data_IF_451172716696
#
_entry.id   IF_451172716696
#
_cell.length_a   1.000
_cell.length_b   1.000
_cell.length_c   1.000
_cell.angle_alpha   90.00
_cell.angle_beta   90.00
_cell.angle_gamma   90.00
#
_symmetry.space_group_name_H-M   'P 1'
#
loop_
_entity.id
_entity.type
_entity.pdbx_description
1 polymer ?
#
# COMPACT_ATOMS: atom_id res chain seq x y z
N UNK A 1 -8.77 14.20 9.67
CA UNK A 1 -9.82 13.20 9.25
C UNK A 1 -9.52 11.91 9.01
N UNK A 2 -10.59 10.55 9.64
CA UNK A 2 -9.90 8.91 8.98
C UNK A 2 -11.39 9.05 8.89
N UNK A 3 -11.05 7.99 7.72
CA UNK A 3 -12.42 7.10 6.90
C UNK A 3 -12.00 5.10 7.44
N UNK A 4 -12.66 4.68 8.60
CA UNK A 4 -12.51 3.39 8.70
C UNK A 4 -13.64 2.41 7.97
N UNK A 5 -13.62 1.11 7.36
CA UNK A 5 -14.61 0.38 7.36
C UNK A 5 -14.19 -1.00 8.40
N UNK A 6 -15.03 -1.71 9.14
CA UNK A 6 -14.41 -2.57 10.32
C UNK A 6 -15.60 -3.58 9.64
N UNK A 7 -16.45 -3.08 8.95
CA UNK A 7 -17.66 -4.13 8.61
C UNK A 7 -16.94 -5.72 7.88
N UNK A 8 -17.27 -7.18 8.23
CA UNK A 8 -16.83 -7.75 7.26
C UNK A 8 -17.61 -7.69 6.10
N UNK A 9 -19.01 -7.71 6.23
CA UNK A 9 -19.88 -7.74 5.46
C UNK A 9 -19.83 -6.46 4.10
N UNK A 10 -19.34 -4.92 4.99
CA UNK A 10 -19.09 -4.37 3.53
C UNK A 10 -17.05 -4.46 3.26
N UNK A 11 -16.59 -5.01 3.60
CA UNK A 11 -15.65 -5.44 3.24
C UNK A 11 -15.64 -6.33 1.96
N UNK A 12 -16.45 -7.49 2.31
CA UNK A 12 -16.49 -8.71 1.26
C UNK A 12 -17.60 -7.51 0.05
N UNK A 13 -18.62 -7.15 0.45
CA UNK A 13 -19.19 -6.43 -0.43
C UNK A 13 -19.18 -5.25 -1.23
N UNK A 14 -18.00 -4.28 -0.95
CA UNK A 14 -18.08 -3.20 -1.29
C UNK A 14 -16.34 -3.09 -1.50
N UNK A 15 -15.57 -3.15 -0.72
CA UNK A 15 -14.17 -3.02 -0.67
C UNK A 15 -13.06 -3.67 -1.36
N UNK A 16 -13.55 -5.32 -1.03
CA UNK A 16 -12.83 -6.46 -2.45
C UNK A 16 -13.37 -6.24 -3.88
N UNK A 17 -15.12 -6.03 -4.09
CA UNK A 17 -14.76 -5.99 -5.56
C UNK A 17 -14.59 -5.00 -5.79
N UNK A 18 -14.32 -3.56 -5.35
CA UNK A 18 -13.79 -2.31 -5.62
C UNK A 18 -12.47 -2.95 -6.35
N UNK A 19 -11.57 -2.86 -5.32
CA UNK A 19 -10.13 -3.05 -5.56
C UNK A 19 -9.58 -4.65 -6.44
N UNK A 20 -10.90 -5.42 -6.70
CA UNK A 20 -10.22 -6.22 -8.17
C UNK A 20 -11.26 -5.85 -9.48
N UNK A 21 -11.69 -5.13 -9.64
CA UNK A 21 -12.21 -4.15 -10.67
C UNK A 21 -11.30 -2.76 -10.82
N UNK A 22 -10.44 -2.51 -9.64
CA UNK A 22 -9.43 -1.39 -9.81
C UNK A 22 -8.51 -1.67 -9.19
N UNK A 23 -7.49 -2.69 -9.72
CA UNK A 23 -6.56 -3.46 -9.11
C UNK A 23 -5.71 -1.92 -8.77
N UNK A 24 -4.94 -1.87 -7.43
CA UNK A 24 -3.73 -1.23 -6.92
C UNK A 24 -2.48 -0.93 -7.52
N UNK A 25 -1.68 -0.18 -8.04
CA UNK A 25 -0.77 -0.34 -9.09
C UNK A 25 0.75 -0.53 -8.18
N UNK A 26 0.52 0.03 -6.29
CA UNK A 26 1.67 -0.25 -6.28
C UNK A 26 2.32 -1.13 -5.31
N UNK A 27 3.10 -1.42 -4.09
CA UNK A 27 3.56 -2.89 -3.81
C UNK A 27 2.23 -2.71 -2.54
N UNK A 28 1.57 -1.70 -2.51
CA UNK A 28 -0.01 -1.98 -1.66
C UNK A 28 -0.81 -2.96 -2.04
N UNK A 29 -0.71 -3.78 -3.64
CA UNK A 29 -1.52 -4.26 -4.28
C UNK A 29 -1.41 -5.82 -3.14
N UNK A 30 -0.16 -5.91 -3.34
CA UNK A 30 0.44 -7.26 -2.32
C UNK A 30 -0.15 -7.77 -1.21
N UNK A 31 -0.21 -6.33 -0.30
CA UNK A 31 -1.19 -6.48 1.08
C UNK A 31 -2.46 -6.22 0.89
N UNK A 32 -3.10 -6.16 -0.21
CA UNK A 32 -4.83 -6.41 -0.71
C UNK A 32 -4.86 -7.77 -0.81
N UNK A 33 -4.07 -8.32 -1.78
CA UNK A 33 -4.48 -10.15 -1.94
C UNK A 33 -4.14 -10.35 -1.06
N UNK A 34 -2.88 -10.53 0.43
CA UNK A 34 -3.10 -10.89 1.69
C UNK A 34 -4.28 -10.51 2.43
N UNK A 35 -4.66 -9.22 2.30
CA UNK A 35 -6.06 -8.93 2.91
C UNK A 35 -7.15 -9.62 2.78
N UNK A 36 -7.35 -9.85 1.10
CA UNK A 36 -8.31 -10.28 0.87
C UNK A 36 -8.21 -12.02 1.19
N UNK A 37 -7.21 -12.93 1.25
CA UNK A 37 -7.51 -14.02 1.71
C UNK A 37 -7.33 -14.10 3.16
N UNK A 38 -7.65 -13.50 4.07
CA UNK A 38 -7.44 -13.33 5.17
C UNK A 38 -9.01 -13.01 6.09
N UNK A 39 -9.66 -12.01 4.71
CA UNK A 39 -11.17 -11.68 5.16
C UNK A 39 -11.76 -13.32 4.08
N UNK A 40 -11.59 -13.95 3.73
CA UNK A 40 -12.00 -14.99 3.03
C UNK A 40 -12.28 -16.01 4.46
N UNK A 41 -11.12 -16.24 4.76
CA UNK A 41 -10.60 -17.21 5.91
C UNK A 41 -11.71 -16.71 7.30
N UNK A 42 -11.67 -15.39 7.34
CA UNK A 42 -12.84 -15.00 8.16
C UNK A 42 -14.45 -15.33 8.02
N UNK A 43 -14.49 -15.16 6.65
CA UNK A 43 -15.96 -15.36 6.09
C UNK A 43 -15.79 -16.99 6.40
N UNK A 44 -15.66 -17.31 6.45
CA UNK A 44 -15.44 -19.33 6.51
C UNK A 44 -14.83 -19.81 7.73
N UNK A 45 -15.24 -18.65 8.70
CA UNK A 45 -15.31 -18.93 10.01
C UNK A 45 -13.67 -20.28 10.85
N UNK A 46 -13.17 -19.88 9.67
CA UNK A 46 -11.53 -20.70 10.11
C UNK A 46 -10.81 -20.15 10.87
N UNK A 47 -10.75 -18.90 11.49
CA UNK A 47 -10.11 -17.90 12.29
C UNK A 47 -10.69 -18.36 14.01
N UNK A 48 -11.67 -19.14 13.62
CA UNK A 48 -12.36 -19.73 15.49
C UNK A 48 -11.47 -21.10 15.92
N UNK A 49 -10.58 -21.74 14.58
CA UNK A 49 -9.75 -22.80 15.17
C UNK A 49 -8.37 -22.03 15.74
N UNK A 50 -7.73 -23.26 16.43
CA UNK A 50 -5.71 -22.94 16.33
C UNK A 50 -5.36 -22.88 15.38
N UNK A 51 -5.35 -24.00 13.92
CA UNK A 51 -4.88 -23.84 12.73
C UNK A 51 -5.74 -22.65 11.84
N UNK A 52 -6.65 -22.71 12.10
CA UNK A 52 -7.15 -21.02 11.13
C UNK A 52 -6.19 -19.73 11.80
N UNK A 53 -6.17 -19.86 13.15
CA UNK A 53 -5.62 -18.60 13.89
C UNK A 53 -3.93 -18.91 13.27
N UNK A 54 -3.25 -19.90 13.27
CA UNK A 54 -2.19 -20.11 12.71
C UNK A 54 -1.59 -20.01 11.59
N UNK A 55 -2.81 -20.13 10.63
CA UNK A 55 -3.06 -19.26 8.99
C UNK A 55 -3.03 -18.00 9.26
N UNK A 56 -3.93 -17.56 9.88
CA UNK A 56 -4.07 -16.12 9.67
C UNK A 56 -2.61 -14.92 10.67
N UNK A 57 -1.89 -15.74 11.44
CA UNK A 57 -0.58 -15.31 12.29
C UNK A 57 0.15 -15.54 10.78
N UNK A 58 0.27 -16.56 9.72
CA UNK A 58 1.13 -16.50 8.79
C UNK A 58 1.25 -15.62 7.74
N UNK A 59 -0.50 -15.67 7.59
CA UNK A 59 -0.22 -14.77 6.45
C UNK A 59 -0.14 -12.41 6.80
N UNK A 60 -0.57 -12.95 8.10
CA UNK A 60 0.00 -11.45 8.87
C UNK A 60 1.07 -11.09 8.98
N UNK A 61 1.99 -11.86 9.18
CA UNK A 61 3.93 -11.58 9.36
C UNK A 61 4.18 -11.09 8.04
N UNK A 62 3.61 -11.94 6.91
CA UNK A 62 3.96 -10.58 5.53
C UNK A 62 3.50 -9.09 5.00
N UNK A 63 2.99 -8.86 6.27
CA UNK A 63 2.17 -7.30 5.73
C UNK A 63 2.12 -6.38 6.39
N UNK A 64 2.07 -5.38 6.06
CA UNK A 64 2.83 -4.40 6.64
C UNK A 64 4.29 -4.20 7.71
N UNK A 65 4.56 -4.01 9.10
CA UNK A 65 5.16 -3.93 9.73
C UNK A 65 5.26 -5.51 10.34
N UNK A 66 4.53 -6.39 10.06
CA UNK A 66 4.79 -7.75 10.49
C UNK A 66 3.88 -8.07 12.09
N UNK A 67 4.64 -9.20 12.35
CA UNK A 67 3.75 -9.69 13.69
C UNK A 67 4.41 -8.97 14.58
N UNK A 68 3.97 -8.50 15.81
CA UNK A 68 4.29 -8.11 17.13
C UNK A 68 5.31 -8.80 17.70
N UNK A 69 5.88 -8.50 18.81
CA UNK A 69 6.72 -9.50 19.90
C UNK A 69 5.79 -10.03 20.22
N UNK A 70 4.73 -9.60 20.80
CA UNK A 70 3.86 -10.73 21.98
C UNK A 70 3.29 -11.53 20.74
N UNK A 71 2.72 -11.46 19.52
CA UNK A 71 2.87 -12.76 18.45
C UNK A 71 3.76 -13.24 18.45
N UNK A 72 4.70 -12.98 17.89
CA UNK A 72 6.38 -13.74 17.62
C UNK A 72 6.32 -14.59 18.92
N UNK A 73 6.34 -14.26 20.00
CA UNK A 73 6.45 -14.92 21.37
C UNK A 73 5.61 -16.50 21.42
N UNK A 74 4.18 -16.01 20.83
CA UNK A 74 2.53 -16.59 21.29
C UNK A 74 3.41 -17.84 19.78
N UNK A 75 3.33 -17.37 19.04
CA UNK A 75 3.23 -18.34 17.44
C UNK A 75 4.79 -18.41 16.86
N UNK A 76 5.48 -19.33 17.79
CA UNK A 76 6.98 -19.58 17.56
C UNK A 76 7.05 -20.15 16.28
N UNK A 77 6.49 -21.62 15.60
CA UNK A 77 6.37 -21.81 14.20
C UNK A 77 5.89 -20.97 13.06
N UNK A 78 5.79 -19.71 13.37
CA UNK A 78 4.60 -19.12 12.27
C UNK A 78 5.90 -19.32 11.15
N UNK A 79 5.66 -19.38 9.79
CA UNK A 79 5.88 -19.31 8.65
C UNK A 79 4.97 -18.44 7.52
N UNK A 80 5.69 -17.27 7.58
CA UNK A 80 5.96 -16.57 6.39
C UNK A 80 5.33 -16.55 5.36
N UNK A 81 4.26 -16.11 4.85
CA UNK A 81 3.76 -16.48 3.27
C UNK A 81 4.54 -15.56 2.50
N UNK A 82 5.13 -16.10 1.40
CA UNK A 82 5.80 -15.51 0.31
C UNK A 82 4.43 -14.31 -0.16
N UNK A 83 5.30 -13.18 0.06
CA UNK A 83 4.81 -11.99 -0.51
C UNK A 83 4.22 -11.83 -2.04
N UNK A 84 3.63 -11.48 -2.78
CA UNK A 84 3.46 -11.25 -4.53
C UNK A 84 4.35 -10.03 -4.80
N UNK A 85 5.42 -10.40 -5.26
CA UNK A 85 5.88 -8.80 -6.06
C UNK A 85 4.99 -8.76 -7.42
N UNK A 86 4.66 -7.02 -7.18
CA UNK A 86 4.10 -6.24 -8.42
C UNK A 86 5.20 -5.65 -9.42
N UNK A 87 5.30 -6.41 -10.67
CA UNK A 87 6.14 -5.60 -11.33
C UNK A 87 5.36 -4.84 -12.72
N UNK A 88 4.54 -5.10 -12.98
CA UNK A 88 4.01 -4.91 -14.05
C UNK A 88 2.41 -4.00 -13.97
N UNK A 89 2.77 -2.76 -13.55
CA UNK A 89 1.49 -1.73 -13.56
C UNK A 89 2.26 -0.84 -14.38
N UNK A 90 1.27 -0.14 -15.46
CA UNK A 90 1.44 0.58 -15.99
C UNK A 90 0.51 1.41 -15.40
N UNK A 91 0.72 3.07 -15.32
CA UNK A 91 -0.15 4.52 -14.74
C UNK A 91 -1.19 4.30 -16.34
N UNK A 92 -2.18 4.42 -15.31
CA UNK A 92 -3.37 4.79 -16.44
C UNK A 92 -3.91 6.49 -15.55
N UNK A 93 -4.02 7.09 -17.03
CA UNK A 93 -4.61 8.44 -16.73
C UNK A 93 -4.65 9.09 -15.56
N UNK A 94 -6.45 8.78 -15.33
CA UNK A 94 -7.10 8.98 -14.24
C UNK A 94 -6.56 8.41 -12.69
N UNK A 95 -5.69 7.50 -12.44
CA UNK A 95 -5.50 7.02 -11.19
C UNK A 95 -3.66 7.84 -11.16
N UNK A 96 -3.38 8.63 -12.45
CA UNK A 96 -1.91 9.46 -11.76
C UNK A 96 -2.42 10.66 -10.80
N UNK A 97 -4.26 11.28 -11.34
CA UNK A 97 -4.29 12.72 -10.62
C UNK A 97 -4.61 12.12 -9.27
N UNK A 98 -5.36 11.22 -8.79
CA UNK A 98 -5.75 10.55 -7.55
C UNK A 98 -4.38 10.30 -7.07
N UNK A 99 -2.89 9.58 -7.59
CA UNK A 99 -1.76 9.43 -7.05
C UNK A 99 -1.27 10.10 -6.38
N UNK A 100 -1.20 11.51 -7.27
CA UNK A 100 -0.71 12.71 -7.30
C UNK A 100 -1.56 13.87 -6.24
N UNK A 101 -2.55 13.86 -5.89
CA UNK A 101 -3.44 14.25 -5.06
C UNK A 101 -3.04 13.81 -3.63
N UNK A 102 -2.49 12.43 -3.52
CA UNK A 102 -2.25 11.75 -1.91
C UNK A 102 -0.29 12.01 -1.58
N UNK A 103 0.33 12.08 -2.93
CA UNK A 103 1.72 12.25 -2.78
C UNK A 103 2.37 12.94 -3.59
N UNK A 104 1.75 13.72 -4.17
CA UNK A 104 2.20 14.75 -5.18
C UNK A 104 2.40 16.26 -4.58
N UNK A 105 3.51 17.17 -5.08
CA UNK A 105 3.65 18.43 -4.19
C UNK A 105 3.58 19.04 -5.05
N UNK A 106 3.61 20.34 -5.24
CA UNK A 106 3.57 21.89 -6.51
C UNK A 106 4.29 22.63 -5.87
N UNK A 107 5.40 22.70 -6.14
CA UNK A 107 6.07 23.88 -5.42
C UNK A 107 6.78 24.95 -6.38
N UNK A 108 7.00 26.24 -5.75
CA UNK A 108 7.38 26.96 -6.44
C UNK A 108 8.98 27.66 -5.87
N UNK A 109 9.95 27.46 -5.99
CA UNK A 109 11.55 27.43 -5.85
C UNK A 109 12.15 28.72 -6.14
N UNK A 110 12.59 29.45 -5.13
CA UNK A 110 12.86 30.98 -5.40
C UNK A 110 14.24 31.02 -4.91
N UNK A 111 15.51 31.33 -5.53
CA UNK A 111 16.59 31.04 -5.54
C UNK A 111 17.54 31.98 -5.96
N UNK A 112 18.86 33.11 -5.42
CA UNK A 112 19.10 34.49 -5.70
C UNK A 112 20.93 33.63 -6.30
N UNK A 113 20.89 33.04 -7.29
CA UNK A 113 22.34 32.83 -8.01
C UNK A 113 22.78 34.01 -8.51
N UNK A 114 24.69 34.03 -7.99
CA UNK A 114 25.19 35.72 -8.94
C UNK A 114 25.05 35.68 -10.44
N UNK A 115 24.59 34.61 -11.24
CA UNK A 115 24.17 34.44 -12.42
C UNK A 115 23.50 35.48 -12.93
N UNK A 116 22.58 35.54 -12.56
CA UNK A 116 21.34 36.19 -12.92
C UNK A 116 21.09 37.63 -12.86
N UNK A 117 20.45 38.33 -13.60
CA UNK A 117 20.71 39.59 -13.79
C UNK A 117 20.00 40.34 -12.66
N UNK A 118 19.06 40.06 -12.23
CA UNK A 118 17.90 40.61 -11.30
C UNK A 118 18.22 40.20 -9.61
N UNK A 119 19.23 38.89 -9.96
CA UNK A 119 19.73 38.70 -8.33
C UNK A 119 18.65 37.35 -7.77
N UNK A 120 18.04 37.13 -8.79
CA UNK A 120 16.88 36.54 -8.62
C UNK A 120 16.45 35.00 -9.49
N UNK A 121 15.93 33.43 -8.90
CA UNK A 121 15.51 32.64 -10.28
C UNK A 121 14.65 31.96 -9.95
N UNK A 122 13.58 32.04 -10.27
CA UNK A 122 12.41 31.78 -9.57
C UNK A 122 12.17 30.15 -10.52
N UNK A 123 11.94 29.04 -9.93
CA UNK A 123 11.91 27.73 -10.83
C UNK A 123 10.43 27.14 -10.38
N UNK A 124 9.37 26.30 -11.21
CA UNK A 124 8.69 25.54 -10.65
C UNK A 124 8.85 24.27 -11.00
N UNK A 125 8.79 23.09 -9.43
CA UNK A 125 9.09 22.34 -9.22
C UNK A 125 7.55 21.42 -8.98
N UNK A 126 7.38 20.52 -9.79
CA UNK A 126 6.45 19.15 -9.43
C UNK A 126 7.07 18.20 -8.79
N UNK A 127 7.02 17.40 -7.78
CA UNK A 127 7.48 16.30 -6.95
C UNK A 127 6.25 15.32 -6.52
N UNK A 128 6.82 14.03 -6.72
CA UNK A 128 5.99 12.81 -6.38
C UNK A 128 6.96 11.99 -5.86
N UNK A 129 6.50 11.91 -4.48
CA UNK A 129 7.21 11.12 -3.21
C UNK A 129 7.11 9.49 -3.00
N UNK A 130 7.78 8.63 -3.26
CA UNK A 130 7.17 7.25 -2.92
C UNK A 130 8.43 6.50 -2.17
N UNK A 131 8.31 5.50 -1.28
CA UNK A 131 9.03 4.64 -1.23
C UNK A 131 9.76 4.08 -2.21
N UNK A 132 10.58 3.82 -1.88
CA UNK A 132 11.99 3.12 -2.87
C UNK A 132 11.09 1.60 -3.41
N UNK A 133 10.45 0.77 -2.61
CA UNK A 133 10.50 -0.48 -2.90
C UNK A 133 9.27 -0.62 -4.32
N UNK A 134 8.96 0.69 -4.81
CA UNK A 134 7.90 0.99 -5.77
C UNK A 134 8.42 1.65 -6.48
N UNK A 135 10.28 1.85 -6.72
CA UNK A 135 10.78 2.16 -7.59
C UNK A 135 10.55 2.09 -8.99
N UNK A 136 10.12 0.31 -9.50
CA UNK A 136 9.81 0.35 -10.42
C UNK A 136 8.77 1.07 -11.42
N UNK A 137 7.77 1.31 -10.52
CA UNK A 137 6.17 2.34 -10.70
C UNK A 137 6.91 3.70 -10.97
N UNK A 138 8.05 3.99 -10.34
CA UNK A 138 8.93 5.59 -10.66
C UNK A 138 9.44 6.11 -11.80
N UNK A 139 9.58 4.89 -12.22
CA UNK A 139 10.16 5.01 -13.33
C UNK A 139 9.94 4.44 -14.63
N UNK A 140 8.81 3.80 -14.98
CA UNK A 140 7.72 3.89 -15.86
C UNK A 140 7.02 4.81 -16.82
#
# INVERSE_FOLDING_TARGET
MQFRISSLKDTINTVIPHFEKFPLITQKQAYFILFKKIVYLMNDKEHLTIEGIQKFVNLRSSMNLGLSEELRNTFLNTVPVKRPIIQDTKIIDPLLAGFTSGEGSFMINITKPPTHKIGVKVQLRFQLTQHSRDEILMKS
#
